data_IF_530228872000
#
_entry.id   IF_530228872000
#
_cell.length_a   1.000
_cell.length_b   1.000
_cell.length_c   1.000
_cell.angle_alpha   90.00
_cell.angle_beta   90.00
_cell.angle_gamma   90.00
#
_symmetry.space_group_name_H-M   'P 1'
#
loop_
_entity.id
_entity.type
_entity.pdbx_description
1 polymer ?
#
# COMPACT_ATOMS: atom_id res chain seq x y z
N UNK A 1 3.74 -21.53 31.36
CA UNK A 1 2.54 -20.38 30.89
C UNK A 1 2.92 -19.27 29.85
N UNK A 2 2.52 -20.08 28.92
CA UNK A 2 2.48 -19.25 27.16
C UNK A 2 2.24 -17.94 26.96
N UNK A 3 2.39 -16.38 27.53
CA UNK A 3 1.76 -15.33 27.02
C UNK A 3 1.76 -15.13 25.46
N UNK A 4 0.88 -15.48 24.88
CA UNK A 4 0.96 -14.90 23.36
C UNK A 4 0.85 -13.52 23.84
N UNK A 5 2.15 -12.97 22.94
CA UNK A 5 2.21 -11.21 22.88
C UNK A 5 1.73 -11.57 21.35
N UNK A 6 0.21 -10.60 22.17
CA UNK A 6 -0.12 -9.98 20.42
C UNK A 6 0.28 -8.85 20.28
N UNK A 7 1.40 -8.50 19.61
CA UNK A 7 2.05 -7.43 19.29
C UNK A 7 0.58 -6.48 18.20
N UNK A 8 0.41 -5.87 18.53
CA UNK A 8 -0.52 -4.72 17.86
C UNK A 8 0.17 -4.62 16.11
N UNK A 9 -0.13 -4.99 15.29
CA UNK A 9 0.89 -4.96 13.77
C UNK A 9 0.33 -3.92 13.03
N UNK A 10 0.59 -2.90 13.15
CA UNK A 10 0.03 -1.94 11.87
C UNK A 10 -0.04 -2.19 10.73
N UNK A 11 -1.31 -2.18 10.25
CA UNK A 11 -1.67 -1.72 8.85
C UNK A 11 -0.64 -2.54 7.62
N UNK A 12 0.31 -3.55 7.66
CA UNK A 12 1.40 -3.82 7.15
C UNK A 12 0.62 -4.26 5.63
N UNK A 13 -0.61 -5.69 6.11
CA UNK A 13 -1.01 -6.10 5.03
C UNK A 13 -1.69 -5.12 4.06
N UNK A 14 -2.20 -4.09 4.59
CA UNK A 14 -3.05 -2.95 3.40
C UNK A 14 -1.94 -1.94 2.93
N UNK A 15 -0.63 -2.33 3.25
CA UNK A 15 0.61 -1.27 2.86
C UNK A 15 0.89 -2.38 1.45
N UNK A 16 1.10 -3.47 1.55
CA UNK A 16 1.33 -4.81 0.76
C UNK A 16 0.30 -4.63 -0.58
N UNK A 17 -0.98 -4.50 0.07
CA UNK A 17 -2.06 -5.16 -1.15
C UNK A 17 -1.82 -3.99 -1.64
N UNK A 18 -1.71 -2.18 -1.57
CA UNK A 18 -1.44 -1.34 -1.78
C UNK A 18 -0.43 -0.94 -2.96
N UNK A 19 0.85 -1.62 -2.56
CA UNK A 19 1.89 -1.67 -3.64
C UNK A 19 2.26 -2.94 -4.57
N UNK A 20 1.07 -3.88 -4.14
CA UNK A 20 0.52 -5.05 -5.26
C UNK A 20 -0.13 -4.60 -6.12
N UNK A 21 -1.48 -3.69 -6.18
CA UNK A 21 -2.05 -2.95 -7.54
C UNK A 21 -1.10 -1.88 -7.93
N UNK A 22 -0.21 -1.07 -7.41
CA UNK A 22 0.28 -0.43 -7.92
C UNK A 22 1.70 -1.39 -9.15
N UNK A 23 2.17 -2.42 -8.40
CA UNK A 23 2.49 -3.56 -9.61
C UNK A 23 2.05 -3.88 -10.85
N UNK A 24 0.62 -4.20 -10.38
CA UNK A 24 -0.27 -4.89 -11.66
C UNK A 24 -1.00 -3.40 -12.68
N UNK A 25 -0.78 -2.36 -11.85
CA UNK A 25 -1.10 -1.36 -12.67
C UNK A 25 0.02 -1.04 -13.86
N UNK A 26 1.15 -1.01 -13.46
CA UNK A 26 2.30 -0.48 -14.39
C UNK A 26 2.66 -1.90 -15.51
N UNK A 27 1.99 -3.39 -14.80
CA UNK A 27 2.54 -4.13 -15.87
C UNK A 27 1.13 -4.12 -17.04
N UNK A 28 -0.24 -3.92 -16.14
CA UNK A 28 -1.51 -3.85 -17.15
C UNK A 28 -0.99 -2.66 -18.67
N UNK A 29 -0.77 -1.36 -17.64
CA UNK A 29 -0.17 -0.18 -18.44
C UNK A 29 0.65 -0.89 -19.33
N UNK A 30 1.31 -1.14 -19.09
CA UNK A 30 2.68 -1.81 -20.22
C UNK A 30 1.99 -2.42 -21.47
N UNK A 31 1.21 -3.69 -21.25
CA UNK A 31 0.05 -4.28 -22.14
C UNK A 31 -0.59 -3.30 -22.94
N UNK A 32 -1.29 -2.57 -22.18
CA UNK A 32 -2.14 -1.50 -22.77
C UNK A 32 -1.69 -0.73 -24.07
N UNK A 33 -0.08 0.12 -23.68
CA UNK A 33 0.59 0.85 -24.68
C UNK A 33 0.74 -0.69 -25.91
N UNK A 34 1.16 -1.86 -25.53
CA UNK A 34 1.20 -2.78 -26.64
C UNK A 34 -0.09 -2.84 -27.68
N UNK A 35 -0.90 -2.92 -26.66
CA UNK A 35 -2.16 -3.07 -27.39
C UNK A 35 -2.61 -1.85 -28.27
N UNK A 36 -2.52 -0.97 -27.96
CA UNK A 36 -2.55 0.54 -28.14
C UNK A 36 -2.50 0.78 -29.86
N UNK A 37 -1.50 0.04 -29.99
CA UNK A 37 -1.22 0.03 -31.72
C UNK A 37 -2.20 -0.99 -32.49
N UNK A 38 -2.85 -1.80 -31.83
CA UNK A 38 -3.29 -2.33 -32.60
C UNK A 38 -4.97 -2.30 -32.94
N UNK A 39 -5.80 -0.88 -32.00
CA UNK A 39 -6.63 -1.11 -31.34
C UNK A 39 -8.17 -1.86 -31.37
N UNK A 40 -7.19 -3.08 -30.33
CA UNK A 40 -8.16 -4.09 -30.03
C UNK A 40 -8.98 -3.88 -28.85
N UNK A 41 -10.21 -4.88 -28.61
CA UNK A 41 -10.77 -4.38 -27.38
C UNK A 41 -9.96 -5.10 -26.16
N UNK A 42 -8.48 -5.43 -26.16
CA UNK A 42 -7.92 -6.03 -25.44
C UNK A 42 -7.19 -5.19 -24.68
N UNK A 43 -6.87 -3.51 -26.03
CA UNK A 43 -6.36 -2.21 -25.43
C UNK A 43 -7.54 -1.52 -24.28
N UNK A 44 -9.03 -1.25 -24.65
CA UNK A 44 -9.68 -1.05 -23.80
C UNK A 44 -9.47 -1.59 -22.11
N UNK A 45 -9.77 -2.92 -22.34
CA UNK A 45 -10.04 -3.81 -21.14
C UNK A 45 -8.38 -3.95 -20.42
N UNK A 46 -7.66 -3.95 -20.94
CA UNK A 46 -6.07 -3.59 -20.21
C UNK A 46 -5.93 -2.17 -19.81
N UNK A 47 -6.66 -1.13 -20.47
CA UNK A 47 -6.60 0.07 -19.80
C UNK A 47 -7.24 0.29 -18.96
N UNK A 48 -8.38 0.15 -18.75
CA UNK A 48 -9.08 0.61 -17.51
C UNK A 48 -8.72 -0.37 -16.32
N UNK A 49 -8.16 -1.68 -16.82
CA UNK A 49 -7.70 -2.26 -15.79
C UNK A 49 -6.74 -1.73 -14.81
N UNK A 50 -5.74 -1.27 -15.73
CA UNK A 50 -4.18 -0.49 -15.41
C UNK A 50 -5.16 0.57 -14.47
N UNK A 51 -5.56 1.18 -14.97
CA UNK A 51 -6.34 2.82 -14.19
C UNK A 51 -6.86 2.62 -12.71
N UNK A 52 -8.17 1.32 -13.07
CA UNK A 52 -8.48 0.85 -11.52
C UNK A 52 -7.85 0.26 -10.42
N UNK A 53 -6.42 -0.11 -11.38
CA UNK A 53 -5.58 -0.67 -9.83
C UNK A 53 -4.72 0.49 -9.55
N UNK A 54 -4.38 1.58 -10.63
CA UNK A 54 -3.58 2.58 -9.81
C UNK A 54 -4.57 3.56 -8.87
N UNK A 55 -5.60 3.78 -9.70
CA UNK A 55 -6.94 4.39 -8.67
C UNK A 55 -7.10 3.81 -6.91
N UNK A 56 -7.05 2.32 -6.83
CA UNK A 56 -7.54 1.56 -5.53
C UNK A 56 -5.98 1.95 -5.31
N UNK A 57 -4.50 1.41 -5.63
CA UNK A 57 -3.64 2.14 -5.19
C UNK A 57 -3.41 3.41 -4.63
N UNK A 58 -3.57 4.30 -5.45
CA UNK A 58 -3.65 5.27 -5.01
C UNK A 58 -4.72 5.71 -4.12
N UNK A 59 -5.83 5.38 -3.93
CA UNK A 59 -6.70 5.83 -2.57
C UNK A 59 -6.43 5.23 -1.10
N UNK A 60 -5.65 3.57 -1.37
CA UNK A 60 -5.16 2.92 -0.12
C UNK A 60 -3.72 4.04 0.54
N UNK A 61 -2.90 3.98 -0.34
CA UNK A 61 -1.76 4.78 0.02
C UNK A 61 -2.42 6.23 0.76
N UNK A 62 -3.01 6.67 0.18
CA UNK A 62 -3.72 8.15 0.52
C UNK A 62 -4.23 7.72 2.12
N UNK A 63 -5.01 7.25 2.01
CA UNK A 63 -6.03 6.88 3.37
C UNK A 63 -4.81 6.56 4.59
N UNK A 64 -3.92 5.77 4.09
CA UNK A 64 -2.51 5.23 5.39
C UNK A 64 -1.93 6.60 5.57
N UNK A 65 -1.35 7.30 4.99
CA UNK A 65 -0.60 8.55 4.93
C UNK A 65 -1.19 9.48 5.63
N UNK A 66 -2.92 9.60 5.42
CA UNK A 66 -3.46 11.01 5.85
C UNK A 66 -4.27 10.63 6.96
N UNK A 67 -4.83 9.18 6.59
CA UNK A 67 -5.83 9.23 8.05
C UNK A 67 -5.14 8.38 8.99
N UNK A 68 -4.38 7.31 8.84
CA UNK A 68 -4.04 6.59 9.69
C UNK A 68 -2.22 7.18 10.00
N UNK A 69 -1.94 8.16 9.93
CA UNK A 69 -0.80 8.65 10.26
C UNK A 69 0.23 7.74 9.97
N UNK A 70 0.72 6.52 9.09
CA UNK A 70 1.40 6.11 8.75
C UNK A 70 2.46 6.82 8.55
N UNK A 71 3.43 6.96 8.83
CA UNK A 71 4.93 7.72 8.36
C UNK A 71 5.93 6.58 7.98
N UNK A 72 6.14 6.14 6.52
CA UNK A 72 6.86 5.09 6.32
C UNK A 72 8.39 5.32 6.67
N UNK A 73 8.47 6.55 7.05
CA UNK A 73 10.08 6.85 7.86
C UNK A 73 9.92 6.99 8.78
N UNK A 74 9.01 6.84 9.90
CA UNK A 74 8.81 7.08 11.44
C UNK A 74 8.40 5.72 12.22
N UNK A 75 8.92 4.75 13.24
CA UNK A 75 8.99 3.47 13.71
C UNK A 75 7.30 3.21 14.08
N UNK A 76 7.23 2.15 13.49
CA UNK A 76 5.38 1.53 14.00
C UNK A 76 5.17 2.49 15.00
N UNK A 77 3.77 2.76 14.85
CA UNK A 77 2.93 3.82 16.24
C UNK A 77 2.52 2.29 17.01
N UNK A 78 2.78 1.73 17.26
CA UNK A 78 2.24 0.70 18.19
C UNK A 78 2.42 1.19 19.07
N UNK A 79 1.91 1.23 20.57
CA UNK A 79 1.70 1.49 21.64
C UNK A 79 3.13 0.95 22.71
N UNK A 80 3.65 -0.18 21.84
CA UNK A 80 4.72 -0.70 22.31
C UNK A 80 6.46 0.08 22.30
N UNK A 81 5.81 0.27 20.61
CA UNK A 81 6.98 1.53 20.14
C UNK A 81 6.90 2.49 20.67
N UNK A 82 6.02 2.88 20.88
CA UNK A 82 5.90 4.64 21.57
C UNK A 82 6.16 4.80 22.80
N UNK A 83 6.01 3.25 23.67
CA UNK A 83 6.48 3.43 25.04
C UNK A 83 8.21 3.74 24.98
N UNK A 84 8.83 2.68 23.77
CA UNK A 84 10.32 2.66 23.48
C UNK A 84 10.97 3.68 23.24
N UNK A 85 10.11 4.31 22.48
CA UNK A 85 10.72 5.71 21.78
C UNK A 85 10.75 6.93 22.77
N UNK A 86 9.66 6.87 23.78
CA UNK A 86 9.18 7.58 24.68
C UNK A 86 10.63 7.48 26.21
N UNK A 87 10.57 6.30 26.37
CA UNK A 87 11.76 6.01 27.41
C UNK A 87 13.39 6.29 26.54
N UNK A 88 13.29 6.24 25.71
CA UNK A 88 15.24 6.37 25.18
C UNK A 88 15.36 7.56 24.74
N UNK A 89 14.31 8.43 24.50
CA UNK A 89 14.88 10.14 24.12
C UNK A 89 14.06 11.02 25.12
N UNK A 90 13.48 10.78 26.07
CA UNK A 90 12.58 11.66 26.90
C UNK A 90 12.58 11.68 28.61
N UNK A 91 13.64 10.29 28.38
CA UNK A 91 14.46 10.37 29.96
C UNK A 91 16.29 10.61 29.43
#
# INVERSE_FOLDING_TARGET
MFTLHHTDHGFHEVAVLGYLFMLLGFALGGIWIVLLAETTAGALATGVAALGFFVAAAAILTVMTKKMHHDPLVPENTTGEVGHYLHDYRD
#
